data_IF_049326974260
#
_entry.id   IF_049326974260
#
_cell.length_a   1.000
_cell.length_b   1.000
_cell.length_c   1.000
_cell.angle_alpha   90.00
_cell.angle_beta   90.00
_cell.angle_gamma   90.00
#
_symmetry.space_group_name_H-M   'P 1'
#
loop_
_entity.id
_entity.type
_entity.pdbx_description
1 polymer ?
#
# COMPACT_ATOMS: atom_id res chain seq x y z
N UNK A 1 8.03 14.61 3.25
CA UNK A 1 6.96 14.20 4.06
C UNK A 1 7.21 14.35 5.23
N UNK A 2 8.37 14.28 5.75
CA UNK A 2 8.92 14.44 7.11
C UNK A 2 8.81 15.72 7.85
N UNK A 3 9.55 16.84 7.08
CA UNK A 3 8.92 18.42 7.33
C UNK A 3 7.63 18.50 7.77
N UNK A 4 6.36 17.33 7.01
CA UNK A 4 5.02 17.67 7.11
C UNK A 4 4.60 17.10 8.63
N UNK A 5 5.19 15.82 8.83
CA UNK A 5 5.47 15.27 10.12
C UNK A 5 5.21 16.32 11.38
N UNK A 6 5.99 16.63 11.04
CA UNK A 6 6.83 17.72 12.17
C UNK A 6 5.26 19.29 12.14
N UNK A 7 5.07 19.29 10.87
CA UNK A 7 4.50 20.95 11.24
C UNK A 7 2.91 20.05 11.44
N UNK A 8 2.80 19.00 10.74
CA UNK A 8 1.10 18.60 10.71
C UNK A 8 0.80 17.03 11.91
N UNK A 9 0.20 17.46 12.98
CA UNK A 9 -0.03 15.56 14.02
C UNK A 9 -1.03 15.49 13.78
N UNK A 10 -1.08 14.74 12.36
CA UNK A 10 -2.02 13.71 11.60
C UNK A 10 -2.28 12.56 11.70
N UNK A 11 -2.00 12.22 13.43
CA UNK A 11 -2.00 10.37 13.65
C UNK A 11 -2.47 11.00 15.30
N UNK A 12 -3.43 10.38 15.79
CA UNK A 12 -4.24 10.80 17.16
C UNK A 12 -5.18 10.29 17.60
N UNK A 13 -5.63 9.66 18.61
CA UNK A 13 -6.92 9.31 19.07
C UNK A 13 -8.35 10.61 18.83
N UNK A 14 -8.06 11.65 18.68
CA UNK A 14 -8.89 12.41 18.18
C UNK A 14 -9.57 12.08 16.93
N UNK A 15 -9.05 11.87 16.28
CA UNK A 15 -9.52 11.67 14.76
C UNK A 15 -10.28 10.55 14.93
N UNK A 16 -9.33 9.34 15.73
CA UNK A 16 -10.98 7.96 15.72
C UNK A 16 -11.94 8.44 15.94
N UNK A 17 -12.29 9.43 17.08
CA UNK A 17 -13.52 10.09 17.53
C UNK A 17 -14.38 11.07 16.28
N UNK A 18 -13.64 11.27 15.58
CA UNK A 18 -14.13 12.47 14.56
C UNK A 18 -14.28 12.32 13.18
N UNK A 19 -13.28 10.76 12.90
CA UNK A 19 -13.31 10.56 11.81
C UNK A 19 -13.15 8.87 11.48
N UNK A 20 -13.84 8.28 12.78
CA UNK A 20 -13.56 6.38 12.85
C UNK A 20 -12.55 6.33 12.30
N UNK A 21 -10.90 7.02 12.22
CA UNK A 21 -9.56 6.60 12.13
C UNK A 21 -8.74 6.88 12.85
N UNK A 22 -7.96 6.58 13.36
CA UNK A 22 -6.09 6.96 13.90
C UNK A 22 -5.75 8.18 13.06
N UNK A 23 -5.78 8.41 11.71
CA UNK A 23 -5.33 9.09 10.99
C UNK A 23 -6.04 10.32 10.66
N UNK A 24 -5.53 11.63 10.27
CA UNK A 24 -6.46 12.74 10.03
C UNK A 24 -6.77 12.33 8.60
N UNK A 25 -7.76 11.57 7.80
CA UNK A 25 -8.16 11.44 6.88
C UNK A 25 -8.61 12.39 5.67
N UNK A 26 -8.89 13.27 6.05
CA UNK A 26 -9.48 14.76 5.77
C UNK A 26 -8.02 15.65 5.29
N UNK A 27 -7.26 15.92 6.13
CA UNK A 27 -5.72 16.12 5.94
C UNK A 27 -4.87 15.46 4.49
N UNK A 28 -5.44 14.19 5.08
CA UNK A 28 -4.52 13.68 3.77
C UNK A 28 -5.32 13.46 2.52
N UNK A 29 -6.26 13.53 2.13
CA UNK A 29 -7.28 12.87 1.06
C UNK A 29 -7.51 14.26 0.29
N UNK A 30 -7.85 15.21 1.47
CA UNK A 30 -8.56 16.02 0.86
C UNK A 30 -7.83 17.83 0.66
N UNK A 31 -7.00 18.17 1.93
CA UNK A 31 -6.47 19.32 2.22
C UNK A 31 -4.87 19.27 1.94
N UNK A 32 -4.35 18.00 1.67
CA UNK A 32 -2.90 17.73 1.32
C UNK A 32 -2.80 17.76 -0.55
N UNK A 33 -3.26 16.84 -1.34
CA UNK A 33 -3.33 16.90 -2.29
C UNK A 33 -3.93 18.11 -3.59
N UNK A 34 -4.97 18.83 -2.24
CA UNK A 34 -5.79 19.75 -3.03
C UNK A 34 -4.86 21.51 -2.52
N UNK A 35 -4.45 21.35 -1.41
CA UNK A 35 -3.83 23.29 -0.78
C UNK A 35 -2.18 22.73 -0.57
N UNK A 36 -1.85 21.92 0.49
CA UNK A 36 -1.35 22.26 0.84
C UNK A 36 0.33 21.27 -0.04
N UNK A 37 0.20 20.74 -0.85
CA UNK A 37 0.98 19.49 -1.76
C UNK A 37 0.31 19.88 -3.09
N UNK A 38 -0.29 20.17 -3.89
CA UNK A 38 -1.84 20.28 -4.99
C UNK A 38 -0.58 19.18 -5.93
N UNK A 39 -1.30 17.76 -6.03
CA UNK A 39 -1.40 16.85 -7.03
C UNK A 39 -1.31 17.44 -8.72
N UNK A 40 -0.15 17.34 -9.25
CA UNK A 40 0.04 17.57 -10.97
C UNK A 40 -0.91 16.61 -11.59
N UNK A 41 -1.93 16.83 -11.52
CA UNK A 41 -3.07 16.26 -12.70
C UNK A 41 -2.88 16.63 -13.94
N UNK A 42 -2.36 17.46 -14.41
CA UNK A 42 -2.08 17.96 -15.94
C UNK A 42 -0.85 16.77 -16.42
N UNK A 43 0.34 16.61 -15.80
CA UNK A 43 1.63 15.71 -16.16
C UNK A 43 1.08 14.54 -15.70
N UNK A 44 0.36 14.26 -14.74
CA UNK A 44 -0.08 12.57 -14.47
C UNK A 44 -1.06 12.43 -15.58
N UNK A 45 -2.25 12.83 -15.70
CA UNK A 45 -2.99 12.69 -17.25
C UNK A 45 -2.30 12.60 -18.74
N UNK A 46 -1.60 13.38 -18.83
CA UNK A 46 -0.90 13.45 -19.80
C UNK A 46 0.08 11.97 -20.51
N UNK A 47 0.69 11.35 -19.45
CA UNK A 47 1.43 10.82 -19.12
C UNK A 47 0.97 9.32 -19.52
N UNK A 48 1.75 9.11 -20.80
CA UNK A 48 0.90 7.56 -21.07
C UNK A 48 1.48 6.34 -20.05
N UNK A 49 2.26 6.41 -19.22
CA UNK A 49 2.41 5.45 -18.32
C UNK A 49 0.75 4.75 -17.60
N UNK A 50 1.43 3.57 -17.60
CA UNK A 50 0.14 2.91 -16.56
C UNK A 50 0.45 3.01 -15.19
N UNK A 51 -0.38 3.57 -14.19
CA UNK A 51 -0.61 3.28 -12.82
C UNK A 51 -1.74 2.60 -12.42
N UNK A 52 -1.11 1.57 -11.74
CA UNK A 52 -2.48 0.40 -11.21
C UNK A 52 -2.34 0.63 -9.79
N UNK A 53 -3.58 1.25 -9.38
CA UNK A 53 -4.06 1.32 -7.92
C UNK A 53 -5.06 -0.05 -7.71
N UNK A 54 -4.48 -0.91 -6.37
CA UNK A 54 -4.96 -2.25 -6.27
C UNK A 54 -5.70 -1.97 -5.08
N UNK A 55 -7.54 -2.16 -5.17
CA UNK A 55 -7.94 -1.91 -3.41
C UNK A 55 -8.75 -3.61 -3.54
N UNK A 56 -9.34 -3.46 -2.42
CA UNK A 56 -9.86 -4.91 -2.11
C UNK A 56 -11.46 -4.97 -1.91
N UNK A 57 -12.58 -5.22 -3.28
CA UNK A 57 -13.54 -5.67 -2.58
C UNK A 57 -14.63 -5.62 -1.48
N UNK A 58 -15.46 -5.20 -0.69
CA UNK A 58 -15.46 -5.81 0.36
C UNK A 58 -17.21 -6.18 0.27
N UNK A 59 -17.38 -6.51 -0.86
CA UNK A 59 -18.36 -7.39 -1.09
C UNK A 59 -17.88 -8.95 -2.02
N UNK A 60 -17.00 -9.06 -2.45
CA UNK A 60 -16.37 -10.30 -3.07
C UNK A 60 -15.08 -10.85 -2.20
N UNK A 61 -14.55 -10.09 -1.70
CA UNK A 61 -13.36 -9.93 -0.91
C UNK A 61 -11.96 -9.95 -1.81
N UNK A 62 -11.88 -9.66 -3.37
CA UNK A 62 -11.16 -10.29 -4.36
C UNK A 62 -10.68 -8.73 -4.33
N UNK A 63 -9.57 -8.99 -4.95
CA UNK A 63 -8.59 -7.44 -5.80
C UNK A 63 -9.23 -6.61 -6.50
N UNK A 64 -9.08 -5.53 -6.82
CA UNK A 64 -9.59 -4.46 -8.18
C UNK A 64 -8.57 -4.09 -8.13
N UNK A 65 -8.47 -4.15 -9.63
CA UNK A 65 -7.04 -3.13 -10.41
C UNK A 65 -7.26 -1.97 -11.17
N UNK A 66 -7.56 -0.87 -10.91
CA UNK A 66 -7.74 0.45 -11.16
C UNK A 66 -6.88 1.37 -12.05
N UNK A 67 -6.94 1.80 -13.09
CA UNK A 67 -6.53 2.85 -13.92
C UNK A 67 -7.20 4.07 -13.95
N UNK A 68 -6.56 5.46 -13.44
CA UNK A 68 -7.95 6.71 -13.89
C UNK A 68 -6.85 7.50 -14.73
N UNK A 69 -7.61 8.09 -15.94
CA UNK A 69 -6.33 8.65 -15.97
C UNK A 69 -7.24 9.62 -17.15
N UNK A 70 -8.50 10.43 -16.56
CA UNK A 70 -9.19 11.88 -16.43
C UNK A 70 -10.27 12.27 -15.52
N UNK A 71 -10.29 11.57 -14.32
CA UNK A 71 -11.00 12.28 -13.44
C UNK A 71 -10.28 12.40 -11.91
N UNK A 72 -10.11 13.81 -11.84
CA UNK A 72 -9.22 13.53 -10.40
C UNK A 72 -10.07 13.39 -9.15
N UNK A 73 -11.11 13.10 -9.36
CA UNK A 73 -11.83 12.97 -7.76
C UNK A 73 -12.06 11.45 -7.74
N UNK A 74 -12.04 11.22 -8.56
CA UNK A 74 -12.37 9.71 -8.92
C UNK A 74 -10.35 8.93 -8.28
N UNK A 75 -9.24 9.56 -8.95
CA UNK A 75 -8.25 8.82 -8.53
C UNK A 75 -8.18 9.22 -7.14
N UNK A 76 -7.73 10.13 -6.53
CA UNK A 76 -8.26 10.42 -4.81
C UNK A 76 -9.16 9.27 -4.15
N UNK A 77 -10.62 9.02 -4.75
CA UNK A 77 -10.98 8.14 -3.84
C UNK A 77 -10.16 6.66 -4.27
N UNK A 78 -9.98 6.45 -4.88
CA UNK A 78 -9.30 4.97 -5.34
C UNK A 78 -8.05 4.67 -4.82
N UNK A 79 -7.40 6.13 -4.45
CA UNK A 79 -6.07 6.01 -3.50
C UNK A 79 -6.73 6.20 -2.27
N UNK A 80 -7.75 6.64 -1.54
CA UNK A 80 -8.09 6.62 -0.54
C UNK A 80 -8.49 5.23 0.11
N UNK A 81 -9.34 4.63 -0.70
CA UNK A 81 -9.57 2.73 -0.87
C UNK A 81 -8.36 2.01 -0.99
N UNK A 82 -7.61 2.36 -1.60
CA UNK A 82 -6.44 1.34 -1.66
C UNK A 82 -5.01 1.56 -0.38
N UNK A 83 -5.43 2.79 0.16
CA UNK A 83 -4.90 3.00 1.90
C UNK A 83 -5.54 2.85 2.74
N UNK A 84 -6.87 2.60 2.69
CA UNK A 84 -7.96 2.61 4.05
C UNK A 84 -7.40 1.10 4.70
N UNK A 85 -6.89 1.00 5.41
CA UNK A 85 -6.54 -0.29 6.49
C UNK A 85 -7.79 -0.93 7.10
N UNK A 86 -8.20 -2.19 7.14
CA UNK A 86 -8.58 -2.28 8.31
C UNK A 86 -8.97 -2.53 9.36
N UNK A 87 -9.59 -2.29 10.21
CA UNK A 87 -9.65 -1.38 11.61
C UNK A 87 -8.75 0.02 12.13
N UNK A 88 -8.04 0.59 11.23
CA UNK A 88 -7.57 1.46 10.78
C UNK A 88 -8.27 2.66 10.69
N UNK A 89 -8.99 2.20 9.38
CA UNK A 89 -9.48 3.31 8.46
C UNK A 89 -10.96 3.03 7.84
N UNK A 90 -12.22 4.22 7.76
CA UNK A 90 -13.00 3.18 7.48
C UNK A 90 -13.18 3.51 6.39
N UNK A 91 -14.75 2.57 5.78
CA UNK A 91 -14.77 1.98 4.52
C UNK A 91 -14.57 3.10 3.20
N UNK A 92 -14.09 2.95 2.36
CA UNK A 92 -14.29 3.87 1.30
C UNK A 92 -14.86 3.60 -0.06
N UNK A 93 -15.43 4.32 -1.02
CA UNK A 93 -16.32 3.87 -1.89
C UNK A 93 -15.83 4.61 -3.16
N UNK A 94 -15.72 3.79 -4.16
CA UNK A 94 -15.17 3.54 -5.74
C UNK A 94 -16.53 3.33 -6.23
N UNK A 95 -16.81 4.11 -6.95
CA UNK A 95 -18.18 4.29 -8.12
C UNK A 95 -19.53 3.46 -6.99
N UNK A 96 -19.58 3.76 -6.17
CA UNK A 96 -20.14 3.69 -4.69
C UNK A 96 -20.18 1.97 -4.37
N UNK A 97 -19.39 1.16 -4.42
CA UNK A 97 -18.61 0.04 -4.52
C UNK A 97 -17.87 0.19 -3.08
N UNK A 98 -17.98 -0.62 -2.19
CA UNK A 98 -17.63 -0.65 -0.86
C UNK A 98 -15.71 -1.20 -1.04
N UNK A 99 -14.82 -0.51 -0.71
CA UNK A 99 -13.51 -0.99 -1.04
C UNK A 99 -12.59 -0.62 0.60
N UNK A 100 -11.92 -1.35 0.80
CA UNK A 100 -10.45 -1.66 1.54
C UNK A 100 -9.30 -1.29 0.71
N UNK A 101 -7.89 -1.33 1.58
CA UNK A 101 -6.66 -1.33 0.92
C UNK A 101 -6.15 -2.62 0.18
N UNK A 102 -6.41 -2.55 -0.71
CA UNK A 102 -5.07 -3.91 -1.86
C UNK A 102 -4.96 -4.77 -1.29
N UNK A 103 -4.21 -4.37 -0.15
CA UNK A 103 -2.92 -5.40 0.52
C UNK A 103 -3.68 -6.22 1.63
N UNK A 104 -5.18 -6.33 1.14
CA UNK A 104 -5.74 -7.59 1.89
C UNK A 104 -5.61 -8.57 0.83
N UNK A 105 -6.56 -8.51 -0.27
CA UNK A 105 -6.28 -9.38 -0.91
C UNK A 105 -5.51 -9.65 -2.04
N UNK A 106 -4.61 -8.62 -2.53
CA UNK A 106 -3.39 -8.72 -3.34
C UNK A 106 -2.54 -7.39 -2.58
N UNK A 107 -1.25 -8.03 -1.80
CA UNK A 107 -0.42 -7.01 -1.24
C UNK A 107 0.21 -7.01 -1.78
N UNK A 108 1.07 -7.69 -3.03
CA UNK A 108 2.03 -7.27 -3.76
C UNK A 108 2.15 -8.05 -5.46
N UNK A 109 1.23 -7.24 -6.16
CA UNK A 109 0.43 -8.04 -7.45
C UNK A 109 1.37 -7.98 -8.70
N UNK A 110 2.38 -8.89 -8.47
CA UNK A 110 3.22 -9.41 -9.60
C UNK A 110 2.31 -10.36 -10.23
N UNK A 111 1.52 -11.23 -9.77
CA UNK A 111 0.74 -11.79 -10.74
C UNK A 111 0.08 -10.77 -12.11
N UNK A 112 -0.50 -10.15 -11.56
CA UNK A 112 -1.35 -9.04 -12.16
C UNK A 112 -0.08 -8.60 -12.97
N UNK A 113 0.77 -7.69 -12.62
CA UNK A 113 1.74 -7.70 -14.11
C UNK A 113 2.38 -8.45 -14.91
N UNK A 114 2.09 -9.50 -14.59
CA UNK A 114 2.83 -10.78 -15.35
C UNK A 114 1.66 -11.36 -16.59
N UNK A 115 0.52 -11.29 -16.02
CA UNK A 115 -0.67 -11.40 -16.34
C UNK A 115 -0.98 -10.25 -17.66
N UNK A 116 -0.59 -8.85 -17.39
CA UNK A 116 -0.34 -8.05 -18.00
C UNK A 116 0.54 -8.46 -19.34
N UNK A 117 1.32 -9.01 -19.58
CA UNK A 117 2.19 -9.13 -20.15
C UNK A 117 3.91 -8.69 -19.63
N UNK A 118 4.05 -7.99 -18.70
CA UNK A 118 4.94 -7.37 -18.07
C UNK A 118 6.07 -8.26 -17.86
N UNK A 119 7.19 -8.54 -18.44
CA UNK A 119 8.20 -9.66 -18.80
C UNK A 119 9.64 -8.95 -17.63
N UNK A 120 9.89 -7.92 -17.70
CA UNK A 120 10.70 -7.68 -16.94
C UNK A 120 10.32 -6.49 -15.72
N UNK A 121 10.80 -6.92 -14.72
CA UNK A 121 9.84 -6.71 -13.38
C UNK A 121 10.79 -6.41 -12.09
N UNK A 122 10.39 -4.70 -11.12
CA UNK A 122 11.24 -4.85 -11.12
C UNK A 122 10.24 -5.05 -8.99
N UNK A 123 10.46 -5.23 -7.99
CA UNK A 123 9.59 -5.74 -6.99
C UNK A 123 10.32 -4.62 -6.00
N UNK A 124 10.09 -4.04 -5.30
CA UNK A 124 10.30 -2.90 -4.17
C UNK A 124 9.41 -3.04 -3.12
N UNK A 125 10.16 -4.00 -2.27
CA UNK A 125 9.58 -4.66 -0.61
C UNK A 125 9.87 -3.56 0.36
N UNK A 126 9.48 -3.62 1.10
CA UNK A 126 9.65 -3.00 2.57
C UNK A 126 9.88 -3.69 3.85
N UNK A 127 10.33 -4.86 3.18
CA UNK A 127 10.54 -6.28 4.05
C UNK A 127 12.04 -6.87 3.71
N UNK A 128 12.88 -6.86 4.57
CA UNK A 128 13.83 -7.49 4.22
C UNK A 128 13.51 -9.61 3.90
N UNK A 129 14.68 -10.12 3.33
CA UNK A 129 14.51 -11.02 2.53
C UNK A 129 14.36 -12.38 3.92
N UNK A 130 13.46 -12.99 3.64
CA UNK A 130 12.84 -14.31 4.53
C UNK A 130 11.80 -13.42 5.89
N UNK A 131 11.48 -12.74 5.34
CA UNK A 131 10.44 -12.27 6.59
C UNK A 131 9.46 -12.93 6.13
N UNK A 132 8.42 -13.17 6.92
CA UNK A 132 6.80 -13.73 6.78
C UNK A 132 5.91 -13.40 7.98
N UNK A 133 4.60 -13.45 7.26
CA UNK A 133 3.70 -12.73 8.21
C UNK A 133 2.63 -13.85 9.36
N UNK A 134 2.61 -13.64 10.47
CA UNK A 134 2.25 -14.80 11.36
C UNK A 134 0.96 -14.96 10.73
N UNK A 135 0.32 -16.19 11.16
CA UNK A 135 -1.46 -16.48 10.27
C UNK A 135 -2.27 -15.19 11.37
N UNK A 136 -3.45 -14.94 11.07
CA UNK A 136 -4.25 -14.11 11.66
C UNK A 136 -5.75 -15.17 12.42
N UNK A 137 -5.61 -14.40 13.61
CA UNK A 137 -6.77 -15.56 14.54
C UNK A 137 -7.86 -15.17 13.62
N UNK A 138 -8.81 -16.06 13.09
CA UNK A 138 -10.20 -16.13 12.63
C UNK A 138 -10.91 -15.14 13.70
N UNK A 139 -10.83 -15.30 14.96
CA UNK A 139 -11.81 -15.27 16.00
C UNK A 139 -12.00 -13.79 16.38
N UNK A 140 -10.67 -13.35 15.95
CA UNK A 140 -10.34 -12.10 16.64
C UNK A 140 -11.39 -10.99 16.04
N UNK A 141 -11.88 -11.48 14.43
CA UNK A 141 -12.54 -10.93 13.43
C UNK A 141 -13.51 -10.78 13.29
N UNK A 142 -14.41 -12.06 13.81
CA UNK A 142 -15.83 -12.37 13.97
C UNK A 142 -16.79 -10.89 14.71
N UNK A 143 -16.63 -10.29 15.23
CA UNK A 143 -17.38 -8.97 15.10
C UNK A 143 -17.45 -7.83 14.49
N UNK A 144 -16.14 -7.71 13.43
CA UNK A 144 -16.16 -6.73 12.88
C UNK A 144 -16.94 -7.53 11.53
N UNK A 145 -17.19 -6.30 10.32
CA UNK A 145 -17.28 -6.49 9.25
C UNK A 145 -18.67 -7.62 9.00
N UNK A 146 -19.13 -7.68 9.79
CA UNK A 146 -20.54 -8.78 9.60
C UNK A 146 -21.53 -9.02 8.13
N UNK A 147 -21.38 -7.73 7.44
CA UNK A 147 -22.01 -7.13 6.18
C UNK A 147 -21.09 -7.72 5.35
N UNK A 148 -19.82 -8.03 5.32
CA UNK A 148 -19.07 -8.87 4.44
C UNK A 148 -18.03 -9.83 4.83
N UNK A 149 -19.02 -11.13 4.22
CA UNK A 149 -18.54 -12.32 5.03
C UNK A 149 -17.18 -12.43 3.89
N UNK A 150 -17.20 -12.14 2.66
CA UNK A 150 -16.07 -12.45 1.58
C UNK A 150 -14.90 -11.37 2.07
N UNK A 151 -15.06 -10.31 2.80
CA UNK A 151 -13.88 -9.60 2.77
C UNK A 151 -13.23 -10.33 4.59
N UNK A 152 -13.96 -10.78 5.60
CA UNK A 152 -13.66 -11.35 6.47
C UNK A 152 -13.10 -12.47 6.23
N UNK A 153 -13.15 -13.44 4.98
CA UNK A 153 -12.41 -14.79 4.48
C UNK A 153 -10.72 -13.70 3.74
N UNK A 154 -10.94 -12.72 3.29
CA UNK A 154 -10.02 -12.26 2.48
C UNK A 154 -8.74 -11.65 3.67
N UNK A 155 -9.28 -11.43 4.80
CA UNK A 155 -8.15 -10.57 6.24
C UNK A 155 -7.84 -11.40 6.42
N UNK A 156 -8.66 -12.98 6.93
CA UNK A 156 -7.76 -14.08 7.65
C UNK A 156 -7.06 -14.55 6.80
N UNK A 157 -7.18 -14.91 5.11
CA UNK A 157 -6.57 -15.36 4.27
C UNK A 157 -5.04 -14.33 3.81
N UNK A 158 -5.17 -13.18 4.09
CA UNK A 158 -4.06 -11.82 3.55
C UNK A 158 -2.66 -12.42 4.05
N UNK A 159 -2.56 -13.01 5.14
CA UNK A 159 -0.85 -14.17 5.60
C UNK A 159 -0.60 -14.66 5.00
N UNK A 160 -1.26 -15.90 4.42
CA UNK A 160 -0.99 -16.87 3.79
C UNK A 160 -0.74 -16.56 2.52
N UNK A 161 -1.62 -15.86 2.05
CA UNK A 161 -1.48 -15.30 0.38
C UNK A 161 -0.59 -14.45 0.39
N UNK A 162 0.05 -13.89 1.14
CA UNK A 162 1.12 -12.65 1.38
C UNK A 162 2.71 -13.74 1.42
N UNK A 163 2.69 -14.84 2.01
CA UNK A 163 3.74 -15.26 2.53
C UNK A 163 4.19 -16.43 0.74
N UNK A 164 2.99 -16.88 0.91
CA UNK A 164 2.87 -17.74 -1.05
C UNK A 164 3.75 -16.47 -1.92
N UNK A 165 3.05 -15.37 -1.86
CA UNK A 165 3.67 -14.14 -3.09
C UNK A 165 5.18 -14.03 -2.38
N UNK A 166 5.36 -14.29 -1.66
CA UNK A 166 7.21 -13.57 -1.07
C UNK A 166 7.63 -15.00 -1.52
N UNK A 167 7.46 -16.35 -1.68
CA UNK A 167 8.05 -17.46 -1.56
C UNK A 167 8.57 -17.38 -3.19
N UNK A 168 7.63 -17.19 -4.18
CA UNK A 168 7.20 -16.78 -5.62
C UNK A 168 8.26 -15.68 -6.08
N UNK A 169 8.37 -14.38 -5.32
CA UNK A 169 9.25 -13.49 -5.29
C UNK A 169 11.00 -13.58 -5.69
N UNK A 170 11.00 -14.46 -4.23
CA UNK A 170 12.18 -15.24 -3.96
C UNK A 170 12.88 -15.99 -4.85
N UNK A 171 11.92 -16.73 -5.38
CA UNK A 171 12.33 -17.76 -6.31
C UNK A 171 12.68 -17.33 -7.58
N UNK A 172 12.06 -16.21 -7.99
CA UNK A 172 12.30 -15.77 -9.81
C UNK A 172 13.14 -15.04 -9.60
N UNK A 173 13.47 -14.22 -8.03
CA UNK A 173 14.67 -13.40 -7.63
C UNK A 173 15.97 -14.25 -7.84
N UNK A 174 15.86 -15.43 -7.23
CA UNK A 174 17.25 -15.82 -7.25
C UNK A 174 17.38 -16.73 -8.80
N UNK A 175 16.38 -16.84 -9.94
CA UNK A 175 16.63 -17.40 -10.72
C UNK A 175 17.00 -16.03 -11.64
N UNK A 176 16.97 -14.59 -11.27
CA UNK A 176 17.33 -13.67 -12.26
C UNK A 176 16.48 -12.74 -12.84
N UNK A 177 14.92 -13.45 -13.06
CA UNK A 177 14.17 -12.86 -13.34
C UNK A 177 13.28 -11.71 -13.19
N UNK A 178 13.60 -11.15 -11.99
CA UNK A 178 12.87 -10.01 -11.47
C UNK A 178 14.35 -9.44 -10.78
N UNK A 179 14.12 -7.83 -10.92
CA UNK A 179 14.76 -7.18 -9.91
C UNK A 179 14.33 -7.04 -8.44
N UNK A 180 14.68 -7.09 -7.66
CA UNK A 180 13.99 -6.87 -5.75
C UNK A 180 14.94 -6.22 -5.27
N UNK A 181 14.17 -4.86 -4.77
CA UNK A 181 15.07 -3.65 -3.60
C UNK A 181 14.11 -3.85 -2.76
N UNK A 182 14.87 -3.87 -1.43
CA UNK A 182 14.59 -4.35 -0.25
C UNK A 182 15.65 -3.76 1.08
N UNK A 183 15.08 -3.62 1.93
CA UNK A 183 15.99 -3.62 3.35
C UNK A 183 16.70 -4.62 3.21
N UNK A 184 17.92 -4.38 3.88
CA UNK A 184 19.26 -5.65 4.27
C UNK A 184 18.68 -5.91 5.43
N UNK A 185 18.28 -5.47 6.67
CA UNK A 185 17.65 -5.80 7.82
C UNK A 185 16.54 -5.66 8.38
N UNK A 186 15.91 -6.34 9.32
CA UNK A 186 14.60 -6.46 9.41
C UNK A 186 14.37 -4.77 9.80
N UNK A 187 13.20 -4.25 9.43
CA UNK A 187 12.95 -2.95 9.72
C UNK A 187 12.46 -2.27 11.81
N UNK A 188 13.04 -1.17 11.90
CA UNK A 188 13.16 -0.61 13.55
C UNK A 188 11.69 -0.30 13.52
N UNK A 189 11.12 0.22 12.60
CA UNK A 189 9.89 0.92 12.95
C UNK A 189 8.92 0.69 12.93
N UNK A 190 7.56 1.16 13.30
CA UNK A 190 6.38 0.50 13.29
C UNK A 190 5.49 1.22 12.42
N UNK A 191 4.17 0.79 12.07
CA UNK A 191 3.50 1.50 11.09
C UNK A 191 2.95 2.81 11.46
N UNK A 192 2.78 3.09 12.77
CA UNK A 192 2.68 4.36 13.44
C UNK A 192 3.59 5.16 14.37
N UNK A 193 5.24 5.22 13.13
CA UNK A 193 6.20 5.70 13.89
C UNK A 193 6.37 7.30 13.82
N UNK A 194 6.90 7.62 15.13
CA UNK A 194 6.55 9.29 15.46
C UNK A 194 7.96 9.51 15.49
N UNK A 195 9.40 9.04 15.57
CA UNK A 195 10.55 9.07 15.91
C UNK A 195 11.18 9.17 14.34
N UNK A 196 11.12 10.79 14.41
CA UNK A 196 12.09 11.22 13.12
C UNK A 196 13.34 10.67 12.94
N UNK A 197 13.98 10.67 13.78
CA UNK A 197 15.46 10.14 13.15
C UNK A 197 15.67 8.43 12.77
N UNK A 198 14.41 7.57 12.94
CA UNK A 198 14.17 6.64 12.87
C UNK A 198 13.65 6.65 11.33
N UNK A 199 12.93 7.20 10.96
CA UNK A 199 12.35 7.95 9.92
C UNK A 199 13.26 8.06 8.98
N UNK A 200 13.72 8.98 9.03
CA UNK A 200 15.57 9.33 8.26
C UNK A 200 15.99 8.11 7.80
N UNK A 201 16.75 7.27 8.88
CA UNK A 201 17.54 6.20 9.09
C UNK A 201 17.08 5.48 7.76
N UNK A 202 15.56 5.32 8.09
CA UNK A 202 15.37 3.77 7.02
C UNK A 202 14.83 4.31 5.44
N UNK A 203 14.66 5.92 5.31
CA UNK A 203 14.79 6.80 4.27
C UNK A 203 16.31 6.66 3.69
N UNK A 204 17.29 6.83 4.57
CA UNK A 204 18.58 7.07 3.67
C UNK A 204 18.97 5.28 3.68
N UNK A 205 18.97 4.68 4.33
CA UNK A 205 18.80 2.74 4.08
C UNK A 205 18.31 2.30 2.62
N UNK A 206 16.65 3.38 2.36
CA UNK A 206 15.96 3.01 0.99
C UNK A 206 17.07 3.55 0.24
N UNK A 207 17.41 4.74 0.45
CA UNK A 207 17.71 5.77 -0.82
C UNK A 207 19.43 4.83 -1.55
N UNK A 208 20.07 4.44 -0.30
CA UNK A 208 21.52 4.31 -0.64
C UNK A 208 21.14 2.43 -1.33
N UNK A 209 20.14 1.89 -1.36
CA UNK A 209 19.98 0.66 -1.57
C UNK A 209 19.56 0.64 -3.16
N UNK A 210 18.92 1.79 -3.62
CA UNK A 210 18.39 2.01 -4.84
C UNK A 210 19.55 2.58 -5.44
N UNK A 211 20.10 3.65 -5.26
CA UNK A 211 21.54 3.87 -5.96
C UNK A 211 22.58 2.82 -6.30
N UNK A 212 22.97 1.62 -4.98
CA UNK A 212 23.77 1.03 -5.37
C UNK A 212 23.13 -0.20 -6.61
N UNK A 213 21.81 -0.32 -6.68
CA UNK A 213 21.20 -1.40 -7.92
C UNK A 213 21.02 -0.74 -8.90
N UNK A 214 21.08 1.00 -9.08
CA UNK A 214 20.85 1.69 -10.15
C UNK A 214 22.59 1.57 -10.79
N UNK A 215 23.43 1.70 -10.07
CA UNK A 215 24.93 1.47 -10.54
C UNK A 215 24.79 -0.11 -11.02
N UNK A 216 24.56 -0.98 -10.79
CA UNK A 216 24.80 -2.23 -11.01
C UNK A 216 23.67 -2.63 -12.24
N UNK A 217 22.97 -1.62 -12.99
CA UNK A 217 21.86 -2.50 -14.11
C UNK A 217 22.45 -1.49 -14.97
N UNK A 218 23.46 -0.39 -15.08
CA UNK A 218 24.32 0.64 -15.84
C UNK A 218 25.56 0.25 -16.45
N UNK A 219 25.92 -0.93 -15.33
CA UNK A 219 26.97 -2.16 -16.01
C UNK A 219 26.86 -2.93 -17.38
#
# INVERSE_FOLDING_TARGET
NIDLMEEYNYVGLKYLLQQRCIMDFKLLFEKFPQQICPYDYETYFANSDRFVMVTTNCLTGEANYFEEKKNPERVIDIVRASSSLPFVAPIAYVDGIPMLDGGIADSLPIEYAQKQGYKKQVVVLTRNKGYRKKETNPILLKPFYRKYPNLQQAIINRNKIYNKTMEKIERLEDEGKILVIRPINPIKVGRIEKNITKLIELYDEGFRIANEIEFQMNR
#
